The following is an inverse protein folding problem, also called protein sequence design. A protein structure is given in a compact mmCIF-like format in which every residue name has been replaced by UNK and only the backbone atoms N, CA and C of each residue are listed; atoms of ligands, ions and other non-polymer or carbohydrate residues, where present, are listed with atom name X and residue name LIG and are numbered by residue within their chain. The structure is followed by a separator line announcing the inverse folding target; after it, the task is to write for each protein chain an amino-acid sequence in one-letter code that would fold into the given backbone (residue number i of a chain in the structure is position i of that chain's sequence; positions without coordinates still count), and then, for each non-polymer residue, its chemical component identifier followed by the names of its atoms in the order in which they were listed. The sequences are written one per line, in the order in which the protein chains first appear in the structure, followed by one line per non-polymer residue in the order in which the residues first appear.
data_IF_393460540681
#
_entry.id   IF_393460540681
#
_cell.length_a   1.000
_cell.length_b   1.000
_cell.length_c   1.000
_cell.angle_alpha   90.00
_cell.angle_beta   90.00
_cell.angle_gamma   90.00
#
_symmetry.space_group_name_H-M   'P 1'
#
loop_
_entity.id
_entity.type
_entity.pdbx_description
1 polymer ?
#
# COMPACT_ATOMS: atom_id res chain seq x y z
N UNK A 1 13.01 22.61 1.58
CA UNK A 1 14.19 22.07 2.11
C UNK A 1 13.93 20.29 1.80
N UNK A 2 12.29 19.92 1.40
CA UNK A 2 12.08 18.35 1.36
C UNK A 2 12.53 17.85 -0.41
N UNK A 3 13.62 18.37 -1.04
CA UNK A 3 13.91 17.93 -1.90
C UNK A 3 15.02 17.22 -2.23
N UNK A 4 15.58 17.11 -1.11
CA UNK A 4 17.33 16.58 -1.00
C UNK A 4 16.59 15.14 -0.66
N UNK A 5 15.72 14.70 0.38
CA UNK A 5 15.57 13.34 0.74
C UNK A 5 14.40 13.02 -0.14
N UNK A 6 14.99 12.44 -0.97
CA UNK A 6 13.67 11.30 -2.06
C UNK A 6 14.38 10.20 -3.27
N UNK A 7 15.74 9.81 -3.14
CA UNK A 7 16.03 9.07 -3.74
C UNK A 7 16.88 7.45 -2.68
N UNK A 8 16.20 6.22 -3.26
CA UNK A 8 16.42 5.07 -2.42
C UNK A 8 17.46 4.86 -2.39
N UNK A 9 17.72 3.28 -1.24
CA UNK A 9 18.39 2.63 -1.22
C UNK A 9 18.55 1.23 -1.07
N UNK A 10 19.50 0.13 -1.05
CA UNK A 10 19.29 -1.05 -0.27
C UNK A 10 20.16 -1.96 -1.65
N UNK A 11 21.38 -2.33 -1.03
CA UNK A 11 21.99 -3.59 -1.83
C UNK A 11 21.53 -4.59 -2.18
N UNK A 12 20.67 -5.37 -1.35
CA UNK A 12 19.62 -6.57 -1.49
C UNK A 12 18.41 -6.21 -2.35
N UNK A 13 17.85 -4.96 -1.72
CA UNK A 13 16.57 -4.64 -2.53
C UNK A 13 16.61 -4.88 -3.57
N UNK A 14 17.82 -3.41 -4.55
CA UNK A 14 18.50 -3.56 -5.95
C UNK A 14 18.80 -4.56 -6.45
N UNK A 15 19.80 -5.39 -5.75
CA UNK A 15 19.52 -6.85 -6.28
C UNK A 15 18.79 -8.04 -6.69
N UNK A 16 17.37 -7.71 -6.19
CA UNK A 16 16.46 -8.51 -6.01
C UNK A 16 15.88 -7.61 -7.54
N UNK A 17 15.58 -6.00 -7.74
CA UNK A 17 15.00 -5.66 -8.23
C UNK A 17 13.65 -4.69 -8.58
N UNK A 18 13.61 -4.67 -7.07
CA UNK A 18 12.76 -3.90 -6.52
C UNK A 18 12.82 -2.71 -6.68
N UNK A 19 13.87 -2.28 -7.21
CA UNK A 19 13.83 -0.60 -7.78
C UNK A 19 13.33 -0.41 -9.74
N UNK A 20 13.26 -1.36 -9.91
CA UNK A 20 11.95 -1.49 -11.39
C UNK A 20 10.72 -0.98 -10.64
N UNK A 21 10.19 -1.21 -9.60
CA UNK A 21 8.91 -0.81 -9.41
C UNK A 21 8.95 0.59 -8.80
N UNK A 22 7.55 1.59 -8.01
CA UNK A 22 7.51 2.63 -7.67
C UNK A 22 8.05 3.09 -6.34
N UNK A 23 7.82 1.72 -5.61
CA UNK A 23 8.36 2.23 -4.00
C UNK A 23 9.83 2.51 -4.16
N UNK A 24 10.73 1.59 -4.76
CA UNK A 24 11.89 1.98 -4.76
C UNK A 24 13.02 2.22 -5.84
N UNK A 25 11.79 2.73 -6.66
CA UNK A 25 12.29 3.72 -8.34
C UNK A 25 13.63 4.72 -7.68
N UNK A 26 14.89 4.56 -8.03
CA UNK A 26 15.27 5.62 -7.84
C UNK A 26 14.95 6.95 -7.75
N UNK A 27 15.30 8.36 -7.47
CA UNK A 27 14.92 9.50 -7.55
C UNK A 27 14.22 10.80 -8.36
N UNK A 28 13.09 11.56 -7.92
CA UNK A 28 12.56 11.68 -8.50
C UNK A 28 12.33 12.31 -10.17
N UNK A 29 13.93 12.91 -10.06
CA UNK A 29 14.36 13.39 -11.37
C UNK A 29 14.48 12.13 -12.81
N UNK A 30 14.91 11.15 -12.10
CA UNK A 30 14.89 9.82 -13.09
C UNK A 30 13.26 9.78 -13.96
N UNK A 31 13.01 9.77 -15.14
CA UNK A 31 12.08 9.54 -16.11
C UNK A 31 11.59 8.37 -15.82
N UNK A 32 11.85 7.22 -15.56
CA UNK A 32 10.87 5.88 -14.74
C UNK A 32 10.06 6.67 -13.78
N UNK A 33 10.29 7.46 -12.84
CA UNK A 33 9.80 7.29 -11.45
C UNK A 33 8.82 8.70 -11.78
N UNK A 34 8.69 9.67 -12.90
CA UNK A 34 7.97 10.69 -13.51
C UNK A 34 6.82 9.66 -13.86
N UNK A 35 7.68 9.11 -15.04
CA UNK A 35 6.27 8.55 -15.55
C UNK A 35 5.41 7.84 -14.72
N UNK A 36 5.57 7.12 -14.05
CA UNK A 36 4.90 5.78 -12.77
C UNK A 36 4.15 7.05 -11.80
N UNK A 37 4.54 7.89 -11.80
CA UNK A 37 3.46 9.14 -10.94
C UNK A 37 2.77 9.60 -11.87
N UNK A 38 3.07 9.78 -13.29
CA UNK A 38 1.62 9.90 -14.30
C UNK A 38 0.55 8.80 -14.24
N UNK A 39 1.01 7.66 -14.98
CA UNK A 39 0.68 6.59 -14.25
C UNK A 39 -0.30 6.60 -13.42
N UNK A 40 -0.19 6.68 -12.53
CA UNK A 40 -0.63 6.26 -10.90
C UNK A 40 -1.97 7.45 -11.38
N UNK A 41 -1.51 8.51 -11.19
CA UNK A 41 -2.26 10.07 -10.95
C UNK A 41 -3.40 9.76 -12.22
N UNK A 42 -2.73 9.11 -13.43
CA UNK A 42 -3.85 9.23 -13.93
C UNK A 42 -5.57 7.80 -13.45
N UNK A 43 -4.42 6.79 -12.99
CA UNK A 43 -5.55 5.51 -12.66
C UNK A 43 -6.20 5.39 -11.56
N UNK A 44 -5.09 5.78 -10.12
CA UNK A 44 -5.87 5.84 -8.56
C UNK A 44 -5.52 7.53 -8.29
N UNK A 45 -5.60 8.41 -9.16
CA UNK A 45 -5.70 10.12 -8.56
C UNK A 45 -6.86 10.31 -8.00
N UNK A 46 -7.34 11.43 -7.07
CA UNK A 46 -8.36 11.95 -6.58
C UNK A 46 -10.15 11.93 -7.70
N UNK A 47 -9.44 12.06 -8.88
CA UNK A 47 -11.12 12.02 -9.85
C UNK A 47 -10.98 10.65 -10.47
N UNK A 48 -9.72 10.04 -10.65
CA UNK A 48 -10.00 8.40 -10.71
C UNK A 48 -10.76 7.57 -9.96
N UNK A 49 -10.58 7.58 -9.07
CA UNK A 49 -10.73 6.97 -7.77
C UNK A 49 -12.43 7.41 -7.85
N UNK A 50 -13.23 8.15 -7.73
CA UNK A 50 -14.52 8.46 -8.23
C UNK A 50 -15.15 7.70 -9.06
N UNK A 51 -14.82 7.06 -10.37
CA UNK A 51 -15.10 6.33 -10.96
C UNK A 51 -16.54 5.40 -10.62
N UNK A 52 -17.37 5.16 -11.40
CA UNK A 52 -18.27 4.54 -10.50
C UNK A 52 -18.39 3.01 -10.69
N UNK A 53 -17.18 2.44 -11.87
CA UNK A 53 -16.88 1.31 -11.76
C UNK A 53 -16.26 0.96 -10.82
N UNK A 54 -14.94 1.53 -10.25
CA UNK A 54 -14.47 1.58 -9.73
C UNK A 54 -14.88 1.38 -8.08
N UNK A 55 -15.81 1.92 -7.82
CA UNK A 55 -16.70 2.10 -6.62
C UNK A 55 -17.24 1.05 -6.53
N UNK A 56 -18.23 0.52 -7.53
CA UNK A 56 -18.85 -0.59 -7.89
C UNK A 56 -17.85 -1.83 -7.14
N UNK A 57 -16.45 -1.90 -7.74
CA UNK A 57 -16.23 -3.34 -7.67
C UNK A 57 -15.51 -3.25 -6.26
N UNK A 58 -15.35 -2.41 -5.33
CA UNK A 58 -14.85 -2.08 -4.27
C UNK A 58 -15.75 -2.09 -3.12
N UNK A 59 -17.44 -1.79 -3.91
CA UNK A 59 -18.15 -2.38 -2.72
C UNK A 59 -18.84 -3.88 -3.07
N UNK A 60 -18.64 -4.43 -4.15
CA UNK A 60 -18.67 -5.94 -4.35
C UNK A 60 -17.97 -6.76 -3.49
N UNK A 61 -16.33 -6.21 -3.55
CA UNK A 61 -15.53 -6.81 -3.06
C UNK A 61 -15.86 -6.53 -1.81
N UNK A 62 -16.34 -5.82 -0.96
CA UNK A 62 -16.77 -5.80 0.32
C UNK A 62 -18.09 -6.41 0.62
N UNK A 63 -18.62 -6.85 -0.04
CA UNK A 63 -20.04 -7.06 -0.15
C UNK A 63 -19.25 -8.89 0.26
N UNK A 64 -18.38 -9.32 -0.52
CA UNK A 64 -17.62 -10.86 -0.73
C UNK A 64 -16.99 -11.35 1.18
N UNK A 65 -16.25 -10.25 0.92
CA UNK A 65 -15.41 -9.87 2.51
C UNK A 65 -16.40 -10.30 3.51
N UNK A 66 -17.63 -8.95 3.74
CA UNK A 66 -18.78 -9.54 4.50
C UNK A 66 -19.12 -11.35 4.64
N UNK A 67 -19.33 -11.30 3.75
CA UNK A 67 -19.66 -12.67 3.33
C UNK A 67 -18.62 -13.70 4.12
N UNK A 68 -17.51 -13.79 3.92
CA UNK A 68 -16.82 -14.57 4.44
C UNK A 68 -16.58 -14.55 6.05
N UNK A 69 -16.46 -13.30 6.33
CA UNK A 69 -16.44 -12.88 8.00
C UNK A 69 -17.65 -13.98 8.41
N UNK A 70 -19.14 -14.24 7.15
CA UNK A 70 -19.95 -14.63 8.40
C UNK A 70 -19.82 -16.28 8.08
N UNK A 71 -19.51 -16.54 7.24
CA UNK A 71 -19.36 -18.26 6.94
C UNK A 71 -18.47 -18.65 8.05
N UNK A 72 -17.06 -18.17 8.12
CA UNK A 72 -15.82 -18.50 8.70
C UNK A 72 -15.45 -17.50 9.30
N UNK A 73 -15.78 -16.64 10.87
CA UNK A 73 -15.67 -15.63 11.68
C UNK A 73 -14.00 -16.34 12.35
N UNK A 74 -13.77 -17.96 12.18
CA UNK A 74 -12.05 -18.17 12.84
C UNK A 74 -11.10 -17.51 12.44
N UNK A 75 -11.23 -17.26 10.86
CA UNK A 75 -10.26 -16.83 9.94
C UNK A 75 -10.29 -15.58 9.72
N UNK A 76 -10.20 -14.38 10.51
CA UNK A 76 -10.91 -13.26 10.03
C UNK A 76 -9.62 -12.28 9.44
N UNK A 77 -8.56 -13.33 10.21
CA UNK A 77 -7.34 -12.44 9.99
C UNK A 77 -6.95 -12.61 8.25
N UNK A 78 -7.47 -13.69 7.61
CA UNK A 78 -6.32 -14.13 6.65
C UNK A 78 -7.64 -13.65 5.58
N UNK A 79 -8.55 -12.87 5.46
CA UNK A 79 -9.99 -12.19 4.39
C UNK A 79 -9.56 -11.12 4.10
N UNK A 80 -9.16 -9.84 4.93
CA UNK A 80 -8.43 -9.25 4.58
C UNK A 80 -7.31 -8.72 3.41
N UNK A 81 -6.03 -9.36 3.84
CA UNK A 81 -5.14 -9.86 2.54
C UNK A 81 -5.93 -10.42 1.31
N UNK A 82 -7.16 -11.49 1.42
CA UNK A 82 -7.43 -12.03 0.10
C UNK A 82 -8.02 -11.17 -0.44
N UNK A 83 -8.94 -10.81 -0.09
CA UNK A 83 -10.17 -9.80 -0.46
C UNK A 83 -9.65 -8.40 -1.28
N UNK A 84 -8.40 -7.37 -0.51
CA UNK A 84 -7.78 -6.92 -1.15
C UNK A 84 -6.40 -7.37 -1.85
N UNK A 85 -6.33 -8.73 -2.21
CA UNK A 85 -5.21 -8.78 -3.14
C UNK A 85 -5.89 -9.05 -4.03
N UNK A 86 -7.58 -9.84 -4.28
CA UNK A 86 -8.27 -9.92 -5.34
C UNK A 86 -8.74 -8.40 -5.61
N UNK A 87 -9.62 -7.29 -4.94
CA UNK A 87 -9.38 -6.41 -5.66
C UNK A 87 -8.78 -5.61 -6.56
N UNK A 88 -7.16 -5.47 -5.99
CA UNK A 88 -6.21 -5.16 -6.70
C UNK A 88 -5.87 -5.76 -8.33
N UNK A 89 -6.15 -7.38 -8.19
CA UNK A 89 -6.03 -7.83 -8.94
C UNK A 89 -6.97 -7.89 -10.30
N UNK A 90 -8.23 -7.60 -9.62
CA UNK A 90 -9.18 -7.18 -10.67
C UNK A 90 -9.13 -5.55 -11.01
N UNK A 91 -8.66 -4.37 -10.47
CA UNK A 91 -8.11 -3.27 -11.02
C UNK A 91 -7.19 -3.01 -12.08
N UNK A 92 -5.99 -3.56 -11.70
CA UNK A 92 -4.43 -3.62 -12.31
C UNK A 92 -4.64 -4.53 -13.92
N UNK A 93 -5.35 -5.96 -13.26
CA UNK A 93 -5.26 -6.96 -14.46
C UNK A 93 -6.49 -7.23 -15.11
N UNK A 94 -7.77 -6.75 -14.58
CA UNK A 94 -8.61 -7.42 -14.97
C UNK A 94 -9.37 -9.14 -14.72
N UNK A 95 -8.75 -9.39 -13.54
CA UNK A 95 -8.34 -10.48 -13.28
C UNK A 95 -9.45 -10.85 -11.82
N UNK A 96 -10.95 -11.92 -12.30
CA UNK A 96 -11.47 -12.52 -11.29
C UNK A 96 -10.91 -13.25 -10.16
N UNK A 97 -10.56 -13.39 -9.11
CA UNK A 97 -9.58 -14.50 -8.33
C UNK A 97 -10.89 -15.39 -8.16
N UNK A 98 -10.37 -16.56 -7.76
CA UNK A 98 -11.40 -17.59 -7.92
C UNK A 98 -11.21 -18.09 -5.67
N UNK A 99 -11.12 -17.28 -5.33
CA UNK A 99 -11.08 -17.05 -3.70
C UNK A 99 -11.92 -18.27 -3.06
N UNK A 100 -13.31 -18.28 -3.64
CA UNK A 100 -13.89 -19.19 -3.10
C UNK A 100 -14.08 -20.82 -3.62
N UNK A 101 -13.14 -21.06 -4.35
CA UNK A 101 -13.16 -22.59 -4.60
C UNK A 101 -11.45 -22.83 -3.99
N UNK A 102 -10.79 -22.13 -3.25
CA UNK A 102 -9.57 -22.37 -2.79
C UNK A 102 -8.60 -21.15 -2.70
N UNK A 103 -7.15 -21.52 -2.77
CA UNK A 103 -6.11 -20.49 -2.73
C UNK A 103 -5.73 -19.80 -4.41
N UNK A 104 -6.28 -18.66 -4.62
CA UNK A 104 -5.93 -18.27 -5.81
C UNK A 104 -4.33 -18.21 -6.36
N UNK A 105 -3.91 -18.50 -7.51
CA UNK A 105 -2.45 -18.77 -7.88
C UNK A 105 -1.89 -17.19 -8.29
N UNK A 106 -2.53 -16.50 -8.49
CA UNK A 106 -1.86 -15.03 -8.45
C UNK A 106 -1.42 -14.02 -7.20
N UNK A 107 -2.89 -15.17 -6.54
CA UNK A 107 -2.79 -14.10 -5.26
C UNK A 107 -1.42 -14.81 -4.74
N UNK A 108 -1.31 -16.09 -4.47
CA UNK A 108 -0.31 -16.54 -4.00
C UNK A 108 1.29 -16.13 -4.39
N UNK A 109 1.18 -16.07 -5.68
CA UNK A 109 2.42 -15.89 -6.69
C UNK A 109 2.87 -14.24 -5.44
N UNK A 110 1.57 -13.01 -5.53
CA UNK A 110 2.46 -11.86 -5.27
C UNK A 110 2.31 -12.16 -3.51
N UNK A 111 1.85 -13.32 -2.57
CA UNK A 111 2.14 -13.46 -1.32
C UNK A 111 3.55 -13.45 -1.15
N UNK A 112 3.77 -14.33 -2.18
CA UNK A 112 5.52 -15.19 -2.04
C UNK A 112 6.02 -13.74 -2.33
N UNK A 113 5.91 -13.46 -3.21
CA UNK A 113 6.79 -11.63 -3.86
C UNK A 113 6.94 -10.90 -2.29
N UNK A 114 6.03 -10.75 -1.72
CA UNK A 114 5.80 -9.96 -0.76
C UNK A 114 6.68 -10.08 0.58
N UNK A 115 6.31 -11.27 1.08
CA UNK A 115 7.39 -11.84 2.06
C UNK A 115 8.74 -11.78 1.32
N UNK A 116 9.13 -11.92 0.38
CA UNK A 116 10.48 -11.83 0.15
C UNK A 116 10.97 -10.21 0.44
N UNK A 117 10.18 -9.33 -0.45
CA UNK A 117 10.06 -7.95 -0.23
C UNK A 117 10.44 -7.36 1.03
N UNK A 118 9.61 -7.80 2.29
CA UNK A 118 9.52 -7.57 3.62
C UNK A 118 11.22 -7.93 4.10
N UNK A 119 11.29 -8.98 3.81
CA UNK A 119 12.54 -9.63 4.47
C UNK A 119 14.00 -8.84 3.97
N UNK A 120 13.37 -8.23 2.47
CA UNK A 120 15.11 -7.27 1.75
C UNK A 120 15.10 -5.99 1.97
N UNK A 121 13.85 -5.16 3.10
CA UNK A 121 13.44 -4.41 3.19
C UNK A 121 13.66 -3.86 4.55
N UNK A 122 13.77 -4.69 5.59
CA UNK A 122 14.02 -5.20 6.94
C UNK A 122 15.48 -4.77 7.15
N UNK A 123 15.23 -3.50 8.50
CA UNK A 123 16.47 -3.10 8.72
C UNK A 123 17.72 -3.77 9.48
N UNK A 124 18.89 -3.77 8.44
CA UNK A 124 19.53 -5.16 9.29
C UNK A 124 19.59 -7.09 9.68
N UNK A 125 18.47 -6.94 8.71
CA UNK A 125 18.23 -8.29 7.62
C UNK A 125 19.85 -8.78 6.75
N UNK A 126 19.82 -7.61 6.40
CA UNK A 126 21.58 -8.47 5.46
C UNK A 126 22.54 -7.07 5.82
N UNK A 127 23.62 -7.34 6.47
CA UNK A 127 24.80 -7.45 6.95
C UNK A 127 25.51 -6.39 5.64
N UNK A 128 25.50 -6.60 4.35
CA UNK A 128 25.40 -6.10 3.07
C UNK A 128 25.25 -4.61 3.12
N UNK A 129 24.06 -4.33 3.40
CA UNK A 129 23.62 -3.00 3.55
C UNK A 129 23.85 -2.51 4.57
N UNK A 130 24.42 -2.76 5.29
CA UNK A 130 25.28 -1.75 6.50
C UNK A 130 26.81 -1.45 6.01
N UNK A 131 27.61 -2.83 5.82
CA UNK A 131 28.89 -3.26 5.08
C UNK A 131 28.84 -3.29 3.97
N UNK A 132 28.72 -2.52 2.60
CA UNK A 132 29.45 -2.44 1.17
C UNK A 132 30.05 -3.38 0.60
N UNK A 133 30.99 -3.58 1.26
CA UNK A 133 32.26 -3.99 1.17
C UNK A 133 31.90 -5.82 0.92
N UNK A 134 30.91 -6.18 1.59
CA UNK A 134 30.14 -7.28 1.99
C UNK A 134 30.04 -8.12 0.40
N UNK A 135 29.63 -6.93 -0.53
CA UNK A 135 29.33 -7.29 -1.83
C UNK A 135 30.23 -8.05 -2.84
N UNK A 136 31.47 -7.76 -2.30
CA UNK A 136 32.64 -8.69 -3.24
C UNK A 136 33.15 -9.82 -3.11
N UNK A 137 32.46 -10.30 -1.38
CA UNK A 137 32.54 -11.79 -0.67
C UNK A 137 32.27 -12.63 -2.24
N UNK A 138 33.15 -13.69 -2.85
CA UNK A 138 32.34 -14.82 -3.47
C UNK A 138 31.36 -15.55 -3.26
N UNK A 139 30.65 -16.06 -3.67
CA UNK A 139 29.28 -16.67 -3.06
C UNK A 139 29.70 -17.99 -2.83
N UNK A 140 31.01 -19.05 -3.08
CA UNK A 140 31.65 -19.79 -2.27
C UNK A 140 32.09 -19.99 -1.06
N UNK A 141 32.32 -18.75 -1.01
CA UNK A 141 33.29 -18.56 0.46
C UNK A 141 31.43 -18.19 1.78
N UNK A 142 30.67 -18.01 1.39
CA UNK A 142 29.05 -17.62 1.86
C UNK A 142 28.12 -19.12 2.33
N UNK A 143 28.21 -19.76 3.21
CA UNK A 143 27.24 -20.53 4.14
C UNK A 143 26.22 -20.37 3.15
N UNK A 144 26.04 -22.12 2.01
CA UNK A 144 24.27 -21.68 0.93
C UNK A 144 24.33 -20.04 0.16
N UNK A 145 25.39 -20.15 -0.25
CA UNK A 145 25.88 -18.72 -0.90
C UNK A 145 25.09 -17.51 -0.76
N UNK A 146 24.51 -17.59 0.98
CA UNK A 146 24.85 -16.42 1.57
C UNK A 146 23.14 -15.09 0.91
N UNK A 147 23.69 -14.21 1.51
CA UNK A 147 22.50 -13.25 0.87
C UNK A 147 22.55 -13.07 -0.82
N UNK A 148 23.29 -13.68 -1.50
CA UNK A 148 23.35 -13.14 -2.86
C UNK A 148 22.28 -14.52 -3.57
N UNK A 149 22.26 -15.59 -3.13
CA UNK A 149 21.19 -17.13 -3.38
C UNK A 149 20.02 -16.37 -2.83
N UNK A 150 20.04 -16.27 -1.79
CA UNK A 150 18.96 -15.56 -1.29
C UNK A 150 17.79 -14.22 -2.64
N UNK A 151 18.43 -13.15 -2.54
CA UNK A 151 18.39 -12.21 -3.60
C UNK A 151 18.00 -12.92 -5.12
N UNK A 152 19.00 -13.84 -5.18
CA UNK A 152 18.37 -14.71 -6.73
C UNK A 152 17.20 -15.34 -6.51
N UNK A 153 16.46 -15.86 -5.38
CA UNK A 153 15.34 -16.61 -5.00
C UNK A 153 14.13 -15.42 -5.40
N UNK A 154 14.55 -14.70 -4.49
CA UNK A 154 13.66 -13.19 -4.24
C UNK A 154 12.98 -12.98 -5.58
N UNK A 155 14.27 -12.69 -6.61
CA UNK A 155 14.41 -12.39 -7.83
C UNK A 155 13.35 -13.07 -8.82
N UNK A 156 13.62 -14.29 -8.68
CA UNK A 156 12.80 -14.78 -9.59
C UNK A 156 11.01 -15.44 -9.18
N UNK A 157 10.61 -15.11 -7.66
CA UNK A 157 9.53 -14.60 -7.19
C UNK A 157 8.59 -13.46 -7.45
N UNK A 158 10.20 -12.05 -7.32
CA UNK A 158 9.25 -11.06 -7.81
C UNK A 158 9.22 -11.08 -9.54
N UNK A 159 9.85 -11.93 -10.38
CA UNK A 159 9.74 -11.55 -12.12
C UNK A 159 8.40 -12.60 -12.10
N UNK A 160 8.22 -13.54 -11.23
CA UNK A 160 7.13 -14.19 -11.55
C UNK A 160 5.64 -13.30 -10.96
N UNK A 161 5.83 -12.38 -10.04
CA UNK A 161 4.87 -11.45 -9.81
C UNK A 161 4.69 -10.35 -10.71
N UNK A 162 5.87 -10.18 -12.03
CA UNK A 162 5.55 -9.22 -12.67
C UNK A 162 4.64 -9.81 -13.91
N UNK A 163 5.55 -10.79 -14.61
CA UNK A 163 5.21 -11.20 -15.48
C UNK A 163 3.63 -12.22 -15.67
N UNK A 164 3.47 -12.97 -14.71
CA UNK A 164 2.47 -13.61 -15.00
C UNK A 164 1.08 -13.03 -14.71
N UNK A 165 0.65 -12.45 -13.96
CA UNK A 165 -0.65 -11.72 -14.41
C UNK A 165 -0.33 -10.26 -15.31
N UNK A 166 0.70 -10.02 -15.94
CA UNK A 166 0.65 -9.67 -17.34
C UNK A 166 0.04 -10.55 -18.34
N UNK A 167 1.34 -11.72 -18.03
CA UNK A 167 0.86 -12.39 -19.36
C UNK A 167 -0.68 -13.34 -19.38
N UNK A 168 -1.32 -13.11 -18.08
CA UNK A 168 -2.58 -13.31 -18.29
C UNK A 168 -3.34 -12.79 -19.13
N UNK A 169 -3.27 -11.23 -19.06
CA UNK A 169 -3.83 -9.88 -19.70
C UNK A 169 -3.80 -9.87 -21.04
N UNK A 170 -2.39 -10.21 -21.38
CA UNK A 170 -1.86 -10.61 -23.06
C UNK A 170 -3.06 -11.88 -23.21
N UNK A 171 -2.88 -12.96 -22.57
CA UNK A 171 -3.65 -13.63 -23.20
C UNK A 171 -5.03 -13.88 -23.63
N UNK A 172 -5.94 -12.67 -22.31
CA UNK A 172 -7.35 -12.51 -22.41
C UNK A 172 -7.60 -11.62 -23.82
N UNK A 173 -6.65 -10.52 -23.94
CA UNK A 173 -6.36 -9.67 -24.96
C UNK A 173 -6.44 -10.78 -26.36
N UNK A 174 -6.09 -11.78 -26.44
CA UNK A 174 -5.71 -12.13 -27.93
C UNK A 174 -6.54 -13.44 -27.67
N UNK A 175 -7.26 -13.93 -26.80
CA UNK A 175 -9.05 -14.37 -26.88
C UNK A 175 -9.92 -13.45 -26.73
N UNK A 176 -9.53 -12.05 -27.12
CA UNK A 176 -11.06 -10.98 -27.08
C UNK A 176 -11.99 -11.24 -26.02
N UNK A 177 -11.44 -11.62 -24.79
CA UNK A 177 -12.18 -11.76 -23.43
C UNK A 177 -11.42 -10.67 -22.34
N UNK A 178 -10.74 -10.01 -22.94
CA UNK A 178 -9.71 -8.90 -21.52
C UNK A 178 -11.05 -8.17 -21.08
N UNK A 179 -10.65 -7.42 -19.47
CA UNK A 179 -11.81 -7.21 -19.01
C UNK A 179 -11.37 -5.56 -18.87
N UNK A 180 -11.73 -4.46 -18.82
CA UNK A 180 -11.67 -3.22 -18.32
C UNK A 180 -10.19 -3.35 -16.96
N UNK A 181 -9.37 -2.77 -16.99
CA UNK A 181 -8.24 -2.57 -16.31
C UNK A 181 -6.80 -1.59 -16.47
N UNK A 182 -6.26 -1.26 -15.69
CA UNK A 182 -5.09 -0.62 -15.61
C UNK A 182 -4.08 -1.03 -16.55
N UNK A 183 -3.91 -2.46 -16.52
CA UNK A 183 -2.51 -3.04 -17.51
C UNK A 183 -3.47 -3.06 -18.99
N UNK A 184 -4.76 -3.04 -19.07
CA UNK A 184 -5.50 -3.11 -20.29
C UNK A 184 -5.37 -1.77 -21.07
N UNK A 185 -5.53 -0.94 -20.43
CA UNK A 185 -5.88 0.46 -20.61
C UNK A 185 -4.67 0.89 -20.97
N UNK A 186 -3.47 0.54 -20.20
CA UNK A 186 -2.35 0.90 -21.24
C UNK A 186 -1.71 0.64 -22.21
N UNK A 187 -2.09 -0.83 -22.39
CA UNK A 187 -1.59 -2.03 -23.71
C UNK A 187 -2.28 -0.81 -24.85
N UNK A 188 -3.47 -0.68 -24.49
CA UNK A 188 -4.32 -0.18 -25.76
C UNK A 188 -3.85 1.10 -26.43
N UNK A 189 -3.97 1.94 -25.17
CA UNK A 189 -3.19 3.23 -25.24
C UNK A 189 -1.88 3.28 -26.66
N UNK A 190 -0.86 2.55 -26.25
CA UNK A 190 0.43 2.59 -26.78
C UNK A 190 -0.43 1.83 -28.59
N UNK A 191 -1.24 1.65 -28.64
CA UNK A 191 -1.52 0.37 -30.04
C UNK A 191 -0.37 -0.43 -30.18
N UNK A 192 0.99 -0.13 -30.50
CA UNK A 192 2.34 -1.14 -30.48
C UNK A 192 3.44 -0.93 -29.34
N UNK A 193 3.11 -1.33 -27.87
CA UNK A 193 4.00 -1.60 -26.98
C UNK A 193 5.47 -1.91 -27.71
N UNK A 194 6.81 -1.11 -26.78
CA UNK A 194 7.37 -1.55 -27.24
C UNK A 194 7.92 -2.43 -26.51
N UNK A 195 8.95 -3.16 -26.08
CA UNK A 195 9.63 -3.96 -24.84
C UNK A 195 9.89 -2.99 -23.35
N UNK A 196 9.80 -2.02 -23.93
CA UNK A 196 10.78 -0.79 -22.38
C UNK A 196 8.98 -0.09 -22.26
N UNK A 197 7.87 -0.18 -22.79
CA UNK A 197 6.53 0.26 -22.43
C UNK A 197 5.75 -0.85 -21.74
N UNK A 198 6.04 -2.34 -22.50
CA UNK A 198 5.53 -3.37 -21.51
C UNK A 198 5.97 -3.65 -20.48
N UNK A 199 7.17 -3.48 -19.88
CA UNK A 199 8.46 -3.85 -18.61
C UNK A 199 7.77 -2.55 -18.21
N UNK A 200 7.61 -1.33 -18.44
CA UNK A 200 7.17 -0.01 -17.40
C UNK A 200 5.69 -0.36 -17.40
N UNK A 201 4.56 -0.89 -17.84
CA UNK A 201 3.15 -1.26 -17.60
C UNK A 201 3.49 -2.01 -16.90
N UNK A 202 4.07 -3.21 -16.55
CA UNK A 202 4.16 -4.85 -15.97
C UNK A 202 4.62 -3.84 -14.15
N UNK A 203 5.83 -3.35 -14.55
CA UNK A 203 5.90 -2.48 -13.29
C UNK A 203 5.42 -1.31 -12.40
N UNK A 204 4.35 -0.76 -13.36
CA UNK A 204 3.35 0.28 -12.86
C UNK A 204 2.29 -0.68 -12.22
N UNK A 205 2.02 -1.68 -12.44
CA UNK A 205 1.00 -2.30 -12.64
C UNK A 205 1.26 -3.43 -11.26
N UNK A 206 2.16 -3.89 -11.10
CA UNK A 206 2.95 -4.55 -9.69
C UNK A 206 3.21 -3.87 -9.00
N UNK A 207 3.60 -2.50 -9.04
CA UNK A 207 3.55 -1.52 -7.92
C UNK A 207 2.03 -1.27 -7.54
N UNK A 208 0.81 -1.47 -8.22
CA UNK A 208 -0.31 -0.85 -7.49
C UNK A 208 -0.37 -2.35 -6.58
N UNK A 209 -0.23 -3.40 -6.93
CA UNK A 209 -0.29 -4.49 -5.89
C UNK A 209 0.81 -4.35 -4.79
N UNK A 210 1.46 -4.18 -4.86
CA UNK A 210 2.95 -4.67 -3.92
C UNK A 210 2.32 -3.16 -2.71
N UNK A 211 2.21 -2.10 -3.29
CA UNK A 211 1.43 -1.35 -2.65
C UNK A 211 0.24 -1.25 -1.42
N UNK A 212 -0.95 -2.06 -1.85
CA UNK A 212 -2.03 -2.48 -1.45
C UNK A 212 -2.03 -3.43 -0.67
N UNK A 213 -1.77 -4.42 -0.69
CA UNK A 213 -1.37 -5.67 -0.60
C UNK A 213 -1.54 -6.23 0.84
N UNK A 214 0.13 -5.34 1.46
CA UNK A 214 0.38 -5.44 2.67
C UNK A 214 -0.24 -4.79 3.72
N UNK A 215 -0.78 -3.04 3.27
CA UNK A 215 -0.72 -2.14 4.04
C UNK A 215 -2.10 -1.82 4.63
N UNK A 216 -3.80 -2.27 3.35
CA UNK A 216 -4.83 -2.19 3.41
C UNK A 216 -5.15 -3.63 4.73
N UNK A 217 -4.71 -3.88 4.13
CA UNK A 217 -4.92 -5.67 5.34
C UNK A 217 -4.66 -5.13 7.03
N UNK A 218 -3.56 -4.57 7.13
CA UNK A 218 -3.00 -4.43 8.05
C UNK A 218 -4.10 -3.59 8.87
N UNK A 219 -4.28 -2.07 8.18
CA UNK A 219 -4.91 -1.22 8.74
C UNK A 219 -6.36 -1.85 9.44
N UNK A 220 -7.11 -2.87 8.23
CA UNK A 220 -8.13 -3.51 8.40
C UNK A 220 -8.35 -4.64 9.69
N UNK A 221 -6.99 -5.37 9.96
CA UNK A 221 -6.63 -6.01 10.97
C UNK A 221 -6.56 -4.80 12.33
N UNK A 222 -5.97 -3.89 12.02
CA UNK A 222 -5.85 -3.20 13.29
C UNK A 222 -7.33 -2.14 13.74
N UNK A 223 -7.80 -2.34 12.52
CA UNK A 223 -9.59 -1.78 12.78
C UNK A 223 -10.04 -3.00 13.58
N UNK A 224 -10.26 -4.14 12.65
CA UNK A 224 -11.09 -5.63 13.80
C UNK A 224 -10.36 -5.52 15.72
N UNK A 225 -8.86 -5.60 15.61
CA UNK A 225 -8.66 -5.32 16.99
C UNK A 225 -9.17 -3.87 17.89
N UNK A 226 -9.23 -2.94 17.25
CA UNK A 226 -9.79 -1.93 17.96
C UNK A 226 -10.94 -2.02 17.98
N UNK A 227 -11.97 -2.49 17.43
CA UNK A 227 -13.46 -2.95 17.76
C UNK A 227 -13.50 -3.21 18.83
N UNK A 228 -12.41 -4.70 18.87
CA UNK A 228 -12.65 -5.80 19.74
C UNK A 228 -12.64 -5.19 21.30
N UNK A 229 -10.80 -4.07 21.24
CA UNK A 229 -11.11 -3.79 22.31
C UNK A 229 -11.59 -2.80 22.79
N UNK A 230 -12.68 -1.87 21.96
CA UNK A 230 -13.31 -1.41 22.16
C UNK A 230 -14.67 -0.63 21.69
N UNK A 231 -16.05 -1.77 22.78
CA UNK A 231 -16.87 -2.05 21.91
C UNK A 231 -17.71 -0.96 22.20
N UNK A 232 -17.93 0.50 22.84
CA UNK A 232 -18.36 1.59 23.34
C UNK A 232 -18.32 2.22 21.92
N UNK A 233 -16.83 2.05 21.31
CA UNK A 233 -16.89 2.55 19.86
C UNK A 233 -17.62 2.06 19.09
N UNK A 234 -17.32 0.91 18.88
CA UNK A 234 -18.38 -0.22 18.16
C UNK A 234 -20.19 0.29 17.83
N UNK A 235 -20.24 0.15 19.01
CA UNK A 235 -21.46 0.37 19.13
C UNK A 235 -22.33 1.55 19.08
N UNK A 236 -20.91 2.83 18.99
CA UNK A 236 -21.67 4.40 18.47
C UNK A 236 -21.61 4.45 17.10
N UNK A 237 -20.15 3.77 16.41
CA UNK A 237 -20.07 3.62 15.26
C UNK A 237 -21.39 2.64 14.37
N UNK A 238 -21.90 1.36 15.45
CA UNK A 238 -23.10 1.38 14.27
C UNK A 238 -24.41 2.37 14.88
N UNK A 239 -24.80 3.10 16.22
CA UNK A 239 -25.71 3.99 15.42
C UNK A 239 -25.81 5.14 14.73
N UNK A 240 -24.42 5.46 14.30
CA UNK A 240 -24.43 6.28 12.87
C UNK A 240 -24.48 5.70 12.03
N UNK A 241 -24.59 4.28 12.03
CA UNK A 241 -24.89 3.62 10.45
C UNK A 241 -26.35 3.43 10.55
N UNK A 242 -27.21 3.20 11.68
CA UNK A 242 -28.50 3.13 12.12
C UNK A 242 -29.42 4.05 11.22
N UNK A 243 -28.64 5.39 11.71
CA UNK A 243 -29.34 6.79 11.80
C UNK A 243 -29.33 6.87 10.19
N UNK A 244 -28.28 6.36 8.85
CA UNK A 244 -28.57 6.89 7.63
C UNK A 244 -29.11 5.85 7.00
N UNK A 245 -28.92 4.91 7.42
CA UNK A 245 -29.75 3.65 6.81
C UNK A 245 -31.28 3.24 7.26
N UNK A 246 -31.69 3.88 8.57
CA UNK A 246 -32.68 3.48 8.66
C UNK A 246 -33.45 2.37 9.57
N UNK A 247 -34.73 2.46 9.82
CA UNK A 247 -34.67 1.31 10.91
C UNK A 247 -35.51 -0.40 10.02
N UNK A 248 -35.48 0.15 8.64
CA UNK A 248 -35.73 -1.17 7.91
C UNK A 248 -34.72 -1.87 7.10
N UNK A 249 -33.31 -1.48 6.94
CA UNK A 249 -32.37 -1.50 6.78
C UNK A 249 -32.37 -2.34 4.90
N UNK A 250 -32.80 -1.65 3.97
CA UNK A 250 -33.33 -1.72 2.99
C UNK A 250 -32.21 -1.97 1.67
N UNK A 251 -30.84 -1.44 2.53
CA UNK A 251 -29.48 -1.36 1.61
C UNK A 251 -28.51 -1.20 2.43
N UNK A 252 -27.54 -1.63 2.07
CA UNK A 252 -25.84 -1.83 2.26
C UNK A 252 -25.53 -0.22 2.40
N UNK A 253 -24.99 0.82 3.03
CA UNK A 253 -23.97 1.66 2.98
C UNK A 253 -23.28 1.83 1.25
N UNK A 254 -22.91 2.52 0.95
CA UNK A 254 -22.59 2.81 0.16
C UNK A 254 -21.61 4.16 0.10
N UNK A 255 -20.51 4.31 -1.17
CA UNK A 255 -19.69 5.20 -0.94
C UNK A 255 -20.17 6.96 -0.97
N UNK A 256 -21.45 7.33 -1.47
CA UNK A 256 -22.78 8.00 -1.28
C UNK A 256 -23.00 8.43 0.23
N UNK A 257 -22.60 7.85 0.82
CA UNK A 257 -23.10 7.85 2.48
C UNK A 257 -22.02 8.43 3.08
N UNK A 258 -20.95 7.97 2.53
CA UNK A 258 -19.36 8.61 3.58
C UNK A 258 -19.75 10.10 4.05
N UNK A 259 -20.27 11.21 3.42
CA UNK A 259 -20.19 12.64 3.73
C UNK A 259 -21.16 12.55 5.43
N UNK A 260 -21.75 11.55 5.51
CA UNK A 260 -22.91 11.71 6.21
C UNK A 260 -22.27 11.09 7.07
N UNK A 261 -21.00 10.23 7.36
CA UNK A 261 -20.31 9.37 8.83
C UNK A 261 -19.47 9.88 9.25
N UNK A 262 -19.20 11.14 9.83
CA UNK A 262 -18.32 11.66 10.39
C UNK A 262 -17.17 10.53 11.39
N UNK A 263 -18.05 10.16 12.41
CA UNK A 263 -17.58 9.40 13.12
C UNK A 263 -16.84 7.84 12.84
N UNK A 264 -17.31 6.99 12.05
CA UNK A 264 -16.64 6.13 11.07
C UNK A 264 -15.66 6.91 10.48
N UNK A 265 -15.53 7.48 9.61
CA UNK A 265 -14.14 8.58 9.41
C UNK A 265 -13.18 9.11 10.36
N UNK A 266 -13.68 9.21 11.89
CA UNK A 266 -12.80 9.46 13.21
C UNK A 266 -12.09 8.67 13.04
N UNK A 267 -13.17 7.19 12.98
CA UNK A 267 -12.75 6.07 13.09
C UNK A 267 -11.51 5.56 12.38
N UNK A 268 -11.41 5.88 10.76
CA UNK A 268 -10.66 5.39 10.11
C UNK A 268 -8.57 6.18 10.55
N UNK A 269 -9.49 7.63 10.57
CA UNK A 269 -8.16 8.10 11.18
C UNK A 269 -7.54 7.94 12.52
N UNK A 270 -8.47 7.29 13.66
CA UNK A 270 -7.33 6.89 14.39
C UNK A 270 -7.19 5.41 14.23
N UNK A 271 -7.63 4.77 13.20
CA UNK A 271 -6.90 3.50 13.01
C UNK A 271 -5.48 3.84 12.45
N UNK A 272 -5.55 4.68 11.46
CA UNK A 272 -4.41 5.45 10.60
C UNK A 272 -3.09 5.55 11.84
N UNK A 273 -3.57 5.94 12.75
CA UNK A 273 -2.48 7.34 14.02
C UNK A 273 -2.21 5.96 14.71
N UNK A 274 -3.29 5.47 15.17
CA UNK A 274 -2.86 4.13 16.61
C UNK A 274 -2.22 3.40 16.11
N UNK A 275 -2.26 2.37 14.93
CA UNK A 275 -1.36 1.21 14.78
C UNK A 275 -1.08 1.71 13.18
N UNK A 276 -0.33 2.56 12.72
CA UNK A 276 0.14 2.88 10.89
C UNK A 276 0.89 1.67 10.64
N UNK A 277 0.37 1.26 9.57
CA UNK A 277 0.88 -0.15 9.07
C UNK A 277 2.11 -0.04 8.31
N UNK A 278 2.91 1.62 8.15
CA UNK A 278 4.34 1.45 7.96
C UNK A 278 4.77 2.61 8.83
N UNK A 279 5.07 1.98 10.06
CA UNK A 279 5.95 3.12 11.02
C UNK A 279 7.25 3.52 10.82
N UNK A 280 8.12 3.23 9.91
CA UNK A 280 9.15 3.43 9.64
C UNK A 280 8.97 4.13 7.95
N UNK A 281 7.97 4.22 7.65
CA UNK A 281 8.46 4.46 6.16
C UNK A 281 8.76 3.82 5.23
N UNK A 282 9.20 4.27 4.51
CA UNK A 282 10.90 3.35 3.23
C UNK A 282 11.78 4.43 3.56
N UNK A 283 13.29 3.76 3.58
CA UNK A 283 14.05 4.31 3.68
C UNK A 283 14.50 5.19 3.09
N UNK A 284 14.60 6.58 2.77
CA UNK A 284 15.16 7.85 1.76
C UNK A 284 16.75 7.95 2.15
N UNK A 285 17.21 8.42 0.31
CA UNK A 285 18.48 8.56 0.58
C UNK A 285 18.62 9.92 0.27
N UNK A 286 19.38 10.92 1.05
CA UNK A 286 19.94 12.15 0.71
C UNK A 286 20.97 12.11 -0.80
N UNK A 287 20.24 13.20 -1.83
CA UNK A 287 21.29 13.54 -2.88
C UNK A 287 22.19 14.24 -3.12
N UNK A 288 22.50 14.93 -1.93
CA UNK A 288 23.42 16.16 -1.43
C UNK A 288 23.34 16.41 0.37
N UNK A 289 24.37 17.25 0.10
CA UNK A 289 24.38 17.61 1.99
C UNK A 289 23.35 18.07 2.23
N UNK A 290 22.87 18.34 3.66
CA UNK A 290 21.46 18.95 3.63
C UNK A 290 22.03 19.69 5.86
N UNK A 291 21.37 20.36 6.11
CA UNK A 291 21.37 21.23 7.41
C UNK A 291 20.20 21.07 8.12
N UNK A 292 20.22 19.88 8.99
CA UNK A 292 19.17 20.13 9.84
C UNK A 292 19.24 20.67 11.56
N UNK A 293 18.59 22.32 11.91
CA UNK A 293 19.28 22.51 12.79
C UNK A 293 20.66 22.77 12.83
N UNK A 294 21.52 22.34 13.91
CA UNK A 294 22.87 22.55 14.00
C UNK A 294 23.27 21.27 14.14
N UNK A 295 23.26 20.30 12.52
CA UNK A 295 23.40 19.03 12.34
C UNK A 295 23.92 19.38 10.42
N UNK A 296 24.93 18.52 9.94
CA UNK A 296 25.33 18.57 9.06
C UNK A 296 25.12 16.95 8.60
N UNK A 297 24.26 16.73 7.62
CA UNK A 297 23.60 15.38 7.21
C UNK A 297 24.50 15.06 5.87
N UNK A 298 25.26 14.43 5.60
CA UNK A 298 26.55 14.16 4.13
C UNK A 298 25.15 13.24 3.62
N UNK A 299 25.49 14.12 2.49
CA UNK A 299 25.31 12.80 0.80
C UNK A 299 25.39 11.50 0.92
N UNK A 300 24.12 10.92 0.90
CA UNK A 300 24.29 9.57 0.80
C UNK A 300 23.79 9.01 1.87
N UNK A 301 23.40 9.78 3.20
CA UNK A 301 22.74 9.44 4.30
C UNK A 301 22.12 8.45 3.75
N UNK A 302 21.37 7.72 5.19
CA UNK A 302 19.82 6.75 4.71
C UNK A 302 19.09 7.62 6.02
N UNK A 303 18.10 8.09 5.55
CA UNK A 303 17.09 8.91 6.32
C UNK A 303 15.76 7.34 6.52
N UNK A 304 15.52 7.52 7.97
CA UNK A 304 14.16 7.23 7.81
C UNK A 304 12.94 7.78 8.78
N UNK A 305 12.10 8.31 8.03
CA UNK A 305 11.07 9.11 8.67
C UNK A 305 10.09 8.11 9.90
N UNK A 306 10.29 8.37 11.39
CA UNK A 306 10.18 7.78 12.88
C UNK A 306 8.55 8.07 12.24
N UNK A 307 7.38 7.39 11.83
CA UNK A 307 5.98 7.73 11.36
C UNK A 307 5.47 7.27 12.66
N UNK A 308 5.69 6.43 13.51
CA UNK A 308 5.08 5.97 14.52
C UNK A 308 5.39 7.19 15.83
N UNK A 309 6.92 7.13 15.85
CA UNK A 309 6.60 8.24 17.23
C UNK A 309 5.63 9.65 16.83
N UNK A 310 5.88 10.31 15.43
CA UNK A 310 5.08 11.03 14.71
C UNK A 310 4.11 11.33 15.48
N UNK A 311 2.87 9.83 14.77
CA UNK A 311 1.58 9.57 15.43
C UNK A 311 1.33 9.55 17.02
N UNK A 312 2.52 9.46 17.69
CA UNK A 312 2.39 8.87 19.05
C UNK A 312 2.94 10.20 19.56
N UNK A 313 3.27 10.96 19.41
CA UNK A 313 3.84 12.33 20.20
C UNK A 313 2.67 12.99 21.49
N UNK A 314 2.56 12.75 22.27
CA UNK A 314 1.84 13.24 23.21
C UNK A 314 1.18 14.99 23.30
N UNK A 315 2.36 15.85 22.94
CA UNK A 315 2.22 17.46 22.07
C UNK A 315 1.24 17.17 21.24
N UNK A 316 1.00 16.20 20.35
CA UNK A 316 0.02 16.67 19.08
C UNK A 316 -1.24 15.31 19.23
N UNK A 317 -1.06 14.31 19.90
CA UNK A 317 -1.97 13.10 20.19
C UNK A 317 -2.03 12.94 21.87
N UNK A 318 -2.66 14.21 22.70
CA UNK A 318 -2.67 13.48 23.85
C UNK A 318 -3.12 12.23 24.29
N UNK A 319 -2.78 11.48 25.36
CA UNK A 319 -3.13 10.06 25.65
C UNK A 319 -3.21 9.25 24.42
N UNK A 320 -1.65 9.14 23.83
CA UNK A 320 -1.55 8.61 22.42
C UNK A 320 -1.56 7.43 22.31
N UNK A 321 -1.69 6.62 23.18
CA UNK A 321 -1.76 4.69 23.63
C UNK A 321 -3.40 4.62 23.66
N UNK A 322 -4.50 5.75 23.79
CA UNK A 322 -6.09 5.66 23.64
C UNK A 322 -6.46 5.45 22.25
N UNK A 323 -7.27 4.47 22.19
CA UNK A 323 -7.99 4.59 20.70
C UNK A 323 -9.01 5.55 21.05
N UNK A 324 -8.90 6.43 20.36
CA UNK A 324 -10.47 7.90 20.81
C UNK A 324 -10.66 8.57 19.25
N UNK A 325 -11.33 8.32 18.67
CA UNK A 325 -12.06 8.29 17.51
C UNK A 325 -12.82 10.05 17.80
N UNK A 326 -13.06 10.54 18.81
CA UNK A 326 -13.26 11.55 19.18
C UNK A 326 -12.45 13.05 19.06
N UNK A 327 -10.71 12.47 19.05
CA UNK A 327 -10.16 13.35 18.63
C UNK A 327 -10.18 14.53 17.17
N UNK A 328 -10.88 13.71 16.44
CA UNK A 328 -10.87 14.13 15.15
C UNK A 328 -12.39 14.64 14.88
N UNK A 329 -13.24 14.55 16.36
CA UNK A 329 -14.80 15.65 15.81
C UNK A 329 -14.32 16.67 16.17
N UNK A 330 -15.58 17.61 16.35
CA UNK A 330 -15.87 18.64 16.72
C UNK A 330 -16.97 18.53 18.03
N UNK A 331 -17.24 19.85 18.39
CA UNK A 331 -18.31 19.79 19.56
C UNK A 331 -19.70 19.28 18.70
N UNK A 332 -19.84 19.28 17.53
CA UNK A 332 -21.15 19.52 17.25
C UNK A 332 -21.56 18.11 16.32
N UNK A 333 -20.32 17.34 16.58
CA UNK A 333 -19.97 15.82 16.32
C UNK A 333 -19.92 15.80 14.41
N UNK A 334 -19.00 17.14 14.09
CA UNK A 334 -18.62 16.89 12.69
C UNK A 334 -17.07 16.53 12.29
N UNK A 335 -16.78 16.53 11.19
CA UNK A 335 -15.29 15.99 11.54
C UNK A 335 -14.55 17.64 11.54
N UNK A 336 -13.29 17.30 12.09
CA UNK A 336 -12.69 19.30 12.23
C UNK A 336 -11.57 18.76 11.05
N UNK A 337 -11.58 20.11 10.76
CA UNK A 337 -10.06 20.05 9.78
C UNK A 337 -9.22 20.07 10.87
N UNK A 338 -8.05 19.23 9.98
CA UNK A 338 -7.17 19.06 10.73
C UNK A 338 -5.50 19.55 10.16
N UNK A 339 -5.05 20.35 11.10
CA UNK A 339 -3.35 20.34 10.63
C UNK A 339 -2.69 19.94 10.31
N UNK A 340 -1.65 19.64 9.21
CA UNK A 340 -1.06 18.94 8.68
C UNK A 340 0.08 17.54 9.38
N UNK A 341 0.43 18.32 10.43
CA UNK A 341 1.39 18.08 11.59
C UNK A 341 0.50 16.93 12.92
N UNK A 342 -1.23 16.98 12.41
CA UNK A 342 -2.39 16.40 13.08
C UNK A 342 -2.61 15.07 12.72
N UNK A 343 -2.53 15.49 11.17
CA UNK A 343 -3.54 14.51 10.81
C UNK A 343 -2.71 13.02 10.04
N UNK A 344 -3.26 11.97 10.56
CA UNK A 344 -3.13 10.52 10.06
C UNK A 344 -2.49 10.23 8.69
N UNK A 345 -3.70 10.86 7.84
CA UNK A 345 -3.80 10.75 6.47
C UNK A 345 -2.89 11.31 5.77
N UNK A 346 -1.89 12.53 6.46
CA UNK A 346 -0.84 12.82 5.69
C UNK A 346 0.38 12.24 6.36
N UNK A 347 0.22 12.00 7.74
CA UNK A 347 1.54 11.81 8.28
C UNK A 347 2.18 10.26 7.84
N UNK A 348 0.80 9.62 7.73
CA UNK A 348 0.71 8.05 7.73
C UNK A 348 1.37 7.39 6.24
N UNK A 349 1.20 8.23 5.43
CA UNK A 349 1.17 8.20 3.99
C UNK A 349 2.65 8.63 3.44
N UNK A 350 3.93 8.82 4.01
CA UNK A 350 4.95 10.17 3.92
C UNK A 350 4.93 11.31 3.44
N UNK A 351 5.72 11.61 2.60
CA UNK A 351 6.04 12.93 2.69
C UNK A 351 6.86 13.30 1.24
N UNK A 352 6.67 14.54 0.99
CA UNK A 352 7.12 15.65 -0.36
C UNK A 352 6.80 14.64 -1.53
N UNK A 353 7.82 14.92 -2.55
CA UNK A 353 7.81 14.40 -3.77
C UNK A 353 7.41 12.63 -3.43
N UNK A 354 7.79 11.94 -2.65
CA UNK A 354 7.66 10.79 -2.44
C UNK A 354 6.27 9.99 -1.67
N UNK A 355 5.53 11.68 -1.47
CA UNK A 355 4.02 10.72 -0.79
C UNK A 355 2.88 9.66 -1.45
N UNK A 356 2.73 9.20 -1.03
CA UNK A 356 1.79 8.00 -1.68
C UNK A 356 1.01 8.34 -2.60
N UNK A 357 0.06 7.53 -3.45
CA UNK A 357 -0.89 8.28 -4.54
C UNK A 357 -1.96 6.95 -4.15
N UNK A 358 -3.19 8.00 -4.67
CA UNK A 358 -4.50 6.70 -4.15
C UNK A 358 -4.66 6.80 -2.99
N UNK A 359 -4.88 7.98 -2.26
CA UNK A 359 -5.56 8.40 -0.68
C UNK A 359 -7.13 8.70 -1.05
N UNK A 360 -7.83 8.65 -1.54
CA UNK A 360 -8.74 9.61 -1.75
C UNK A 360 -10.19 7.97 -2.00
#
# INVERSE_FOLDING_TARGET
MIRQYTDRTGCVVDRVGWNRGLGYAHGPDNPRFREFRRLFQQFIGPRACQDANILQMQEEETHRLMLRFLRDPENFYRYPRESTGALILRLAYGYESALDQGQDPLVEVVEIAMQGFAKASEPGAFLVDNFPVLRYIPEWLMPSGGFKAVARKMRKELNEMYDLPFGFVKQQMEAGKARPSFTLSYLEEKRTPTAVDEELIKAAAASLYSGGADTTPSSMTAFILAMMLRPDVQARAQRELDTILGPSWTRLPTFADRARLPYIQAIVLEVLRWNPAVPLGLAHRLTQDDVYGDWVIPKGTVVWANIWSMLQDPAVFPEPTEFRPERYLSENGALRELERHGDPSIIGFGFGRRYVLGLT
#
